data_IF_823740838735
#
_entry.id   IF_823740838735
#
_cell.length_a   1.000
_cell.length_b   1.000
_cell.length_c   1.000
_cell.angle_alpha   90.00
_cell.angle_beta   90.00
_cell.angle_gamma   90.00
#
_symmetry.space_group_name_H-M   'P 1'
#
loop_
_entity.id
_entity.type
_entity.pdbx_description
1 polymer ?
#
# COMPACT_ATOMS: atom_id res chain seq x y z
N UNK A 1 -12.12 -1.74 15.58
CA UNK A 1 -11.29 -1.50 14.64
C UNK A 1 -11.83 -1.54 13.12
N UNK A 2 -12.09 -0.12 12.62
CA UNK A 2 -13.22 0.27 11.86
C UNK A 2 -12.33 -0.21 10.50
N UNK A 3 -13.08 -1.39 9.74
CA UNK A 3 -12.38 -1.60 8.60
C UNK A 3 -12.64 -0.74 7.30
N UNK A 4 -11.56 -0.10 7.16
CA UNK A 4 -11.70 1.18 5.32
C UNK A 4 -12.56 0.13 4.60
N UNK A 5 -13.61 0.77 4.51
CA UNK A 5 -15.07 0.31 3.71
C UNK A 5 -14.91 1.32 2.37
N UNK A 6 -13.89 0.36 1.58
CA UNK A 6 -13.87 0.41 0.12
C UNK A 6 -15.36 0.69 -1.07
N UNK A 7 -14.74 2.07 -1.56
CA UNK A 7 -15.83 2.44 -2.32
C UNK A 7 -16.35 0.96 -3.58
N UNK A 8 -15.28 0.55 -4.09
CA UNK A 8 -15.70 -0.78 -4.67
C UNK A 8 -14.55 -1.82 -3.90
N UNK A 9 -15.18 -3.30 -4.00
CA UNK A 9 -14.61 -4.44 -3.53
C UNK A 9 -13.39 -4.62 -4.57
N UNK A 10 -12.07 -4.90 -3.76
CA UNK A 10 -10.70 -4.69 -4.02
C UNK A 10 -11.21 -6.24 -5.44
N UNK A 11 -10.58 -5.76 -6.41
CA UNK A 11 -10.77 -7.40 -7.53
C UNK A 11 -9.54 -6.43 -8.26
N UNK A 12 -8.44 -7.91 -9.35
CA UNK A 12 -8.08 -8.14 -9.79
C UNK A 12 -8.32 -6.93 -11.49
N UNK A 13 -7.74 -5.96 -11.62
CA UNK A 13 -7.82 -5.17 -12.20
C UNK A 13 -6.77 -4.97 -13.59
N UNK A 14 -6.47 -5.50 -15.08
CA UNK A 14 -5.67 -5.07 -16.18
C UNK A 14 -4.54 -3.47 -15.81
N UNK A 15 -3.06 -3.81 -15.47
CA UNK A 15 -2.18 -2.90 -14.95
C UNK A 15 -3.22 -1.43 -15.95
N UNK A 16 -3.35 -1.35 -17.25
CA UNK A 16 -3.98 0.02 -18.12
C UNK A 16 -4.80 0.73 -16.82
N UNK A 17 -5.82 0.17 -16.97
CA UNK A 17 -6.84 0.51 -15.79
C UNK A 17 -6.19 1.36 -14.33
N UNK A 18 -5.62 0.53 -14.06
CA UNK A 18 -4.73 0.77 -12.64
C UNK A 18 -3.93 2.49 -13.02
N UNK A 19 -3.29 2.74 -13.70
CA UNK A 19 -2.58 3.51 -14.28
C UNK A 19 -3.34 4.82 -15.23
N UNK A 20 -4.62 4.47 -15.63
CA UNK A 20 -5.97 5.26 -15.57
C UNK A 20 -6.49 6.15 -14.79
N UNK A 21 -6.88 5.27 -13.59
CA UNK A 21 -7.12 5.88 -12.66
C UNK A 21 -6.15 6.59 -11.80
N UNK A 22 -5.28 6.10 -11.37
CA UNK A 22 -4.02 6.97 -11.02
C UNK A 22 -3.82 8.56 -11.90
N UNK A 23 -4.20 8.64 -13.17
CA UNK A 23 -3.67 9.37 -13.58
C UNK A 23 -5.21 10.63 -13.82
N UNK A 24 -5.93 9.73 -13.46
CA UNK A 24 -7.57 10.63 -12.98
C UNK A 24 -7.42 11.46 -11.79
N UNK A 25 -6.75 10.97 -10.83
CA UNK A 25 -6.32 11.18 -9.50
C UNK A 25 -7.13 10.71 -8.26
N UNK A 26 -7.67 9.08 -8.51
CA UNK A 26 -8.14 7.91 -8.16
C UNK A 26 -6.97 7.58 -6.88
N UNK A 27 -7.70 7.57 -5.72
CA UNK A 27 -7.19 6.45 -4.71
C UNK A 27 -6.63 5.49 -5.16
N UNK A 28 -5.76 4.73 -5.55
CA UNK A 28 -5.16 3.31 -5.28
C UNK A 28 -4.32 2.70 -4.09
N UNK A 29 -4.62 1.57 -3.60
CA UNK A 29 -3.95 1.02 -2.42
C UNK A 29 -3.95 -0.43 -2.94
N UNK A 30 -2.28 -0.51 -2.73
CA UNK A 30 -2.20 -2.13 -2.25
C UNK A 30 -3.16 -2.89 -1.54
N UNK A 31 -3.19 -4.39 -1.81
CA UNK A 31 -4.16 -5.08 -0.99
C UNK A 31 -3.54 -6.48 -0.73
N UNK A 32 -2.96 -6.88 0.35
CA UNK A 32 -2.76 -8.15 1.03
C UNK A 32 -3.55 -9.50 1.78
N UNK A 33 -3.14 -10.22 1.35
CA UNK A 33 -4.27 -11.46 1.93
C UNK A 33 -3.50 -11.51 3.41
N UNK A 34 -4.00 -11.40 4.49
CA UNK A 34 -3.78 -12.42 5.63
C UNK A 34 -4.78 -12.97 6.48
N UNK A 35 -4.63 -13.92 6.54
CA UNK A 35 -5.50 -15.23 7.49
C UNK A 35 -7.24 -14.94 6.63
N UNK A 36 -6.98 -15.50 5.51
CA UNK A 36 -8.17 -15.39 4.73
C UNK A 36 -8.83 -13.75 4.48
N UNK A 37 -8.33 -13.16 5.04
CA UNK A 37 -8.93 -11.45 5.31
C UNK A 37 -7.92 -10.81 3.77
N UNK A 38 -8.82 -9.63 3.33
CA UNK A 38 -7.92 -8.75 2.54
C UNK A 38 -8.12 -7.83 3.38
N UNK A 39 -6.64 -7.21 3.55
CA UNK A 39 -6.23 -6.18 4.43
C UNK A 39 -5.77 -5.08 3.38
N UNK A 40 -5.98 -3.45 4.04
CA UNK A 40 -5.84 -2.42 2.53
C UNK A 40 -3.95 -2.31 3.10
N UNK A 41 -3.23 -1.95 2.17
CA UNK A 41 -1.78 -1.99 2.53
C UNK A 41 -1.87 -0.12 2.37
N UNK A 42 -0.64 0.16 1.67
CA UNK A 42 0.08 1.52 1.74
C UNK A 42 -0.58 1.98 0.07
N UNK A 43 -1.06 3.35 -0.01
CA UNK A 43 -1.45 3.78 -0.99
C UNK A 43 -0.38 3.63 -2.21
N UNK A 44 -0.30 4.15 -3.65
CA UNK A 44 -0.06 3.70 -4.49
C UNK A 44 -0.15 5.25 -5.31
N UNK A 45 1.51 5.81 -5.59
CA UNK A 45 1.50 7.12 -6.90
C UNK A 45 2.18 7.01 -7.60
N UNK A 46 1.69 7.13 -8.63
CA UNK A 46 2.63 7.53 -9.97
C UNK A 46 4.18 8.60 -9.48
N UNK A 47 5.27 8.29 -9.64
CA UNK A 47 6.52 9.14 -9.87
C UNK A 47 7.00 8.83 -11.48
N UNK A 48 7.45 10.26 -11.47
CA UNK A 48 8.57 10.03 -12.90
C UNK A 48 9.69 10.32 -11.94
N UNK A 49 11.29 9.43 -12.67
CA UNK A 49 12.09 9.96 -12.26
C UNK A 49 13.28 10.88 -13.17
N UNK A 50 14.33 11.03 -12.36
CA UNK A 50 15.00 12.51 -12.82
C UNK A 50 15.44 11.72 -14.55
N UNK A 51 15.45 10.90 -14.98
CA UNK A 51 15.35 10.57 -16.24
C UNK A 51 14.21 10.47 -17.35
N UNK A 52 12.92 10.60 -16.69
CA UNK A 52 11.65 10.94 -17.65
C UNK A 52 10.91 9.67 -17.38
N UNK A 53 11.75 8.82 -16.70
CA UNK A 53 11.11 7.23 -17.16
C UNK A 53 9.74 7.47 -15.76
N UNK A 54 8.76 6.80 -16.31
CA UNK A 54 7.09 6.81 -15.47
C UNK A 54 7.43 5.30 -14.91
N UNK A 55 7.07 5.52 -13.47
CA UNK A 55 7.13 4.40 -12.14
C UNK A 55 6.45 3.95 -11.60
N UNK A 56 5.90 3.56 -10.44
CA UNK A 56 5.55 3.41 -9.32
C UNK A 56 5.68 3.00 -8.38
N UNK A 57 5.35 3.90 -6.94
CA UNK A 57 5.75 3.78 -5.68
C UNK A 57 4.91 3.78 -4.84
N UNK A 58 4.61 2.93 -3.89
CA UNK A 58 3.92 3.00 -2.52
C UNK A 58 4.47 4.28 -1.51
N UNK A 59 2.99 5.07 -1.46
CA UNK A 59 3.03 6.54 -0.29
C UNK A 59 3.72 5.89 1.06
N UNK A 60 4.77 6.19 1.33
CA UNK A 60 4.96 5.78 2.87
C UNK A 60 3.93 6.43 3.85
N UNK A 61 2.95 5.50 4.35
CA UNK A 61 2.25 5.73 5.80
C UNK A 61 3.39 6.58 7.06
N UNK A 62 3.09 7.85 6.96
CA UNK A 62 4.12 8.18 8.38
C UNK A 62 3.24 7.17 9.24
N UNK A 63 4.76 6.32 9.45
CA UNK A 63 4.63 5.28 10.91
C UNK A 63 5.05 6.24 12.03
N UNK A 64 4.22 6.54 12.31
CA UNK A 64 4.56 7.63 13.90
C UNK A 64 5.95 6.81 14.63
N UNK A 65 6.61 7.68 15.30
CA UNK A 65 8.09 7.04 15.46
C UNK A 65 8.42 5.58 15.22
N UNK A 66 8.77 5.22 14.20
CA UNK A 66 8.46 3.96 13.87
C UNK A 66 9.11 3.11 14.85
N UNK A 67 8.41 1.80 14.96
CA UNK A 67 8.99 0.81 15.57
C UNK A 67 9.82 0.40 15.23
N UNK A 68 11.57 0.43 15.51
CA UNK A 68 12.76 -0.88 15.25
C UNK A 68 12.63 -1.60 15.68
N UNK A 69 13.46 -2.69 15.18
CA UNK A 69 14.06 -3.65 15.06
C UNK A 69 14.33 -3.96 16.71
N UNK A 70 14.66 -2.75 17.48
CA UNK A 70 15.09 -2.63 18.47
C UNK A 70 13.63 -3.11 19.54
N UNK A 71 12.27 -2.73 19.48
CA UNK A 71 10.93 -2.73 20.10
C UNK A 71 10.29 -3.96 19.56
N UNK A 72 11.11 -5.49 19.28
CA UNK A 72 11.07 -6.57 18.62
C UNK A 72 10.77 -7.28 20.59
N UNK A 73 9.90 -8.00 20.62
CA UNK A 73 9.79 -8.94 21.71
C UNK A 73 10.92 -10.29 21.75
N UNK A 74 11.92 -9.92 22.26
CA UNK A 74 13.14 -11.00 22.71
C UNK A 74 12.46 -12.15 23.51
N UNK A 75 12.26 -13.05 22.27
CA UNK A 75 12.17 -14.33 22.53
C UNK A 75 13.30 -14.75 23.65
N UNK A 76 13.42 -14.89 25.29
CA UNK A 76 14.37 -15.37 25.72
C UNK A 76 14.11 -16.54 25.62
N UNK A 77 15.25 -17.70 24.69
CA UNK A 77 14.99 -19.08 25.00
C UNK A 77 15.83 -19.04 26.39
N UNK A 78 15.06 -19.82 27.29
CA UNK A 78 15.78 -20.35 28.40
C UNK A 78 15.89 -21.94 28.23
#
# INVERSE_FOLDING_TARGET
MSGEQFEVAPHESPVIEVVDALARGDTVVTVFPVEGQRVAGPEVRRVVDEAGREGIETVAVESGPGRTLADLPRLDHG
#
